data_IF_131717556655
#
_entry.id   IF_131717556655
#
_cell.length_a   1.000
_cell.length_b   1.000
_cell.length_c   1.000
_cell.angle_alpha   90.00
_cell.angle_beta   90.00
_cell.angle_gamma   90.00
#
_symmetry.space_group_name_H-M   'P 1'
#
loop_
_entity.id
_entity.type
_entity.pdbx_description
1 polymer ?
#
# COMPACT_ATOMS: atom_id res chain seq x y z
N UNK A 1 -1.46 -27.29 -3.08
CA UNK A 1 -0.30 -27.07 -3.06
C UNK A 1 -0.26 -26.57 -1.67
N UNK A 2 0.77 -26.70 -0.85
CA UNK A 2 1.18 -25.66 0.13
C UNK A 2 1.16 -24.57 -0.14
N UNK A 3 0.73 -23.65 0.70
CA UNK A 3 0.45 -22.21 0.74
C UNK A 3 1.80 -21.36 0.68
N UNK A 4 1.75 -20.16 -0.47
CA UNK A 4 2.60 -19.59 -0.52
C UNK A 4 3.12 -18.42 0.36
N UNK A 5 3.94 -17.88 0.89
CA UNK A 5 3.74 -16.32 1.37
C UNK A 5 4.24 -15.14 -0.32
N UNK A 6 2.91 -14.27 0.82
CA UNK A 6 2.41 -12.89 0.00
C UNK A 6 3.78 -12.22 -0.17
N UNK A 7 4.04 -11.61 -1.87
CA UNK A 7 5.26 -10.49 -1.58
C UNK A 7 5.63 -9.59 -0.76
N UNK A 8 4.68 -9.52 0.20
CA UNK A 8 4.39 -8.46 1.98
C UNK A 8 5.06 -9.02 2.56
N UNK A 9 4.48 -10.58 2.85
CA UNK A 9 5.21 -11.32 3.81
C UNK A 9 6.70 -11.65 3.48
N UNK A 10 7.23 -11.82 1.97
CA UNK A 10 8.57 -12.30 1.86
C UNK A 10 9.40 -10.36 2.03
N UNK A 11 9.47 -9.63 2.09
CA UNK A 11 9.41 -8.07 1.88
C UNK A 11 9.47 -8.09 3.42
N UNK A 12 8.96 -8.09 4.32
CA UNK A 12 8.90 -8.12 6.24
C UNK A 12 9.93 -9.26 6.30
N UNK A 13 9.71 -10.30 6.01
CA UNK A 13 11.11 -11.73 6.17
C UNK A 13 12.33 -10.92 5.76
N UNK A 14 12.16 -10.11 4.30
CA UNK A 14 13.81 -10.14 4.19
C UNK A 14 14.75 -8.76 4.84
N UNK A 15 13.68 -7.82 5.48
CA UNK A 15 13.51 -6.44 6.62
C UNK A 15 14.37 -7.34 7.92
N UNK A 16 13.60 -8.30 8.68
CA UNK A 16 13.71 -8.63 9.48
C UNK A 16 14.75 -9.36 9.97
N UNK A 17 15.14 -10.07 8.33
CA UNK A 17 16.72 -10.94 8.67
C UNK A 17 17.67 -9.76 8.17
N UNK A 18 17.49 -8.61 8.24
CA UNK A 18 18.79 -7.73 8.06
C UNK A 18 19.36 -7.56 6.44
N UNK A 19 18.04 -8.15 5.65
CA UNK A 19 18.01 -7.42 4.62
C UNK A 19 18.14 -5.87 3.87
N UNK A 20 18.77 -5.46 3.21
CA UNK A 20 18.33 -4.07 2.74
C UNK A 20 18.25 -3.80 1.36
N UNK A 21 17.02 -3.42 1.84
CA UNK A 21 15.79 -2.74 0.61
C UNK A 21 16.95 -1.80 -0.11
N UNK A 22 17.15 -1.99 -1.72
CA UNK A 22 17.54 -0.66 -2.59
C UNK A 22 16.38 0.21 -3.22
N UNK A 23 16.92 1.11 -3.86
CA UNK A 23 15.94 2.09 -4.91
C UNK A 23 15.57 1.65 -5.68
N UNK A 24 13.89 1.25 -5.82
CA UNK A 24 13.28 0.51 -7.09
C UNK A 24 13.94 1.30 -8.41
N UNK A 25 14.77 0.17 -9.11
CA UNK A 25 15.06 0.45 -10.54
C UNK A 25 14.42 -0.47 -11.91
N UNK A 26 14.76 0.02 -12.82
CA UNK A 26 14.01 -0.20 -13.73
C UNK A 26 13.22 -2.33 -14.43
N UNK A 27 14.21 -2.50 -13.55
CA UNK A 27 13.40 -4.48 -13.13
C UNK A 27 12.84 -4.41 -11.84
N UNK A 28 12.36 -3.58 -10.88
CA UNK A 28 11.61 -3.96 -9.71
C UNK A 28 12.70 -3.27 -8.42
N UNK A 29 12.45 -4.00 -7.75
CA UNK A 29 12.95 -3.67 -6.03
C UNK A 29 14.05 -4.70 -5.89
N UNK A 30 14.99 -4.25 -5.35
CA UNK A 30 16.16 -5.34 -5.28
C UNK A 30 16.62 -5.41 -4.10
N UNK A 31 16.73 -6.18 -2.92
CA UNK A 31 17.35 -6.91 -1.95
C UNK A 31 19.02 -6.90 -1.34
N UNK A 32 19.77 -6.13 -0.71
CA UNK A 32 21.09 -6.88 -0.70
C UNK A 32 21.14 -7.27 0.98
N UNK A 33 22.59 -8.05 0.98
CA UNK A 33 23.31 -8.41 2.48
C UNK A 33 24.25 -9.27 1.73
N UNK A 34 25.32 -8.90 2.91
CA UNK A 34 26.83 -9.96 2.78
C UNK A 34 26.86 -10.42 1.26
N UNK A 35 26.94 -9.51 0.29
CA UNK A 35 27.39 -9.22 -1.25
C UNK A 35 26.50 -10.21 -2.00
N UNK A 36 25.15 -10.57 -1.88
CA UNK A 36 24.50 -11.38 -1.91
C UNK A 36 23.12 -10.54 -2.59
N UNK A 37 22.44 -10.52 -3.78
CA UNK A 37 20.94 -10.08 -4.42
C UNK A 37 19.93 -10.93 -4.89
N UNK A 38 18.48 -10.13 -4.11
CA UNK A 38 17.32 -10.64 -4.38
C UNK A 38 16.56 -10.14 -5.05
N UNK A 39 16.33 -10.04 -6.49
CA UNK A 39 15.38 -9.09 -7.04
C UNK A 39 13.27 -9.88 -6.68
N UNK A 40 13.08 -8.71 -6.95
CA UNK A 40 11.23 -8.52 -6.99
C UNK A 40 11.26 -8.05 -8.08
N UNK A 41 9.93 -8.82 -8.79
CA UNK A 41 9.38 -8.15 -9.64
C UNK A 41 8.25 -7.10 -9.01
N UNK A 42 7.55 -6.44 -9.94
CA UNK A 42 6.38 -5.47 -9.11
C UNK A 42 5.14 -6.06 -9.38
N UNK A 43 4.94 -7.25 -9.47
CA UNK A 43 3.91 -7.74 -9.17
C UNK A 43 4.12 -9.42 -9.90
N UNK A 44 4.76 -10.19 -8.67
CA UNK A 44 5.20 -11.73 -8.77
C UNK A 44 3.84 -11.95 -8.94
N UNK A 45 4.01 -13.38 -9.83
CA UNK A 45 3.43 -15.23 -9.70
C UNK A 45 3.45 -15.60 -8.73
N UNK A 46 3.25 -17.00 -8.35
CA UNK A 46 3.69 -18.04 -8.21
C UNK A 46 4.43 -18.89 -8.03
N UNK A 47 5.21 -18.90 -9.19
CA UNK A 47 6.27 -19.39 -9.81
C UNK A 47 7.57 -18.07 -9.60
N UNK A 48 7.02 -16.89 -9.60
CA UNK A 48 8.24 -16.18 -9.17
C UNK A 48 8.40 -16.37 -7.42
N UNK A 49 7.40 -16.17 -6.71
CA UNK A 49 7.37 -16.61 -5.21
C UNK A 49 8.28 -17.61 -4.94
N UNK A 50 7.99 -18.83 -5.79
CA UNK A 50 9.19 -19.85 -5.48
C UNK A 50 10.26 -19.55 -5.53
N UNK A 51 10.74 -18.83 -7.25
CA UNK A 51 11.93 -18.15 -7.86
C UNK A 51 12.52 -17.37 -6.79
N UNK A 52 11.66 -16.49 -5.79
CA UNK A 52 12.58 -15.98 -4.64
C UNK A 52 12.67 -16.41 -3.46
N UNK A 53 12.04 -17.36 -2.87
CA UNK A 53 11.98 -18.66 -1.97
C UNK A 53 13.59 -19.27 -2.26
N UNK A 54 13.23 -19.99 -3.31
CA UNK A 54 15.02 -20.60 -3.49
C UNK A 54 16.07 -19.83 -3.76
N UNK A 55 15.58 -18.39 -4.32
CA UNK A 55 17.44 -17.55 -3.88
C UNK A 55 17.36 -17.01 -2.81
N UNK A 56 16.45 -16.88 -1.72
CA UNK A 56 16.77 -16.38 -0.42
C UNK A 56 17.58 -17.52 -0.06
N UNK A 57 16.67 -19.09 -0.02
CA UNK A 57 16.85 -19.91 0.81
C UNK A 57 18.66 -20.49 0.44
N UNK A 58 19.18 -19.90 -0.67
CA UNK A 58 20.54 -20.60 -1.43
C UNK A 58 21.50 -19.18 -0.41
N UNK A 59 20.77 -17.99 -0.39
CA UNK A 59 21.38 -16.82 0.01
C UNK A 59 21.69 -16.97 2.03
N UNK A 60 20.68 -17.76 2.34
CA UNK A 60 20.87 -18.26 3.79
C UNK A 60 21.31 -19.35 4.37
N UNK A 61 21.44 -20.32 3.22
CA UNK A 61 22.20 -21.50 3.47
C UNK A 61 21.14 -22.47 3.97
N UNK A 62 19.82 -22.20 3.70
CA UNK A 62 18.57 -23.20 4.77
C UNK A 62 17.80 -23.82 3.49
N UNK A 63 17.12 -24.65 4.12
CA UNK A 63 15.98 -25.40 3.58
C UNK A 63 14.52 -24.41 2.64
N UNK A 64 14.56 -24.64 1.29
CA UNK A 64 13.19 -24.05 0.99
C UNK A 64 12.39 -23.94 1.87
N UNK A 65 11.64 -25.21 2.56
CA UNK A 65 10.70 -24.77 3.43
C UNK A 65 10.53 -24.63 4.51
N UNK A 66 11.57 -24.16 5.09
CA UNK A 66 12.37 -23.39 6.52
C UNK A 66 11.94 -22.13 6.32
N UNK A 67 12.36 -21.40 4.98
CA UNK A 67 12.77 -20.29 4.57
C UNK A 67 10.70 -19.88 4.68
N UNK A 68 10.00 -20.55 3.56
CA UNK A 68 8.79 -20.59 3.40
C UNK A 68 7.99 -20.20 4.47
N UNK A 69 7.99 -21.26 5.80
CA UNK A 69 7.53 -21.22 7.07
C UNK A 69 7.97 -19.80 7.65
N UNK A 70 9.04 -19.65 7.39
CA UNK A 70 9.67 -18.24 8.30
C UNK A 70 8.97 -17.17 7.41
N UNK A 71 8.88 -16.98 6.33
CA UNK A 71 8.01 -15.84 5.64
C UNK A 71 6.50 -16.06 5.69
N UNK A 72 5.97 -16.99 5.76
CA UNK A 72 4.73 -17.44 6.05
C UNK A 72 4.44 -16.77 7.56
N UNK A 73 4.97 -17.28 8.58
CA UNK A 73 5.42 -16.51 10.01
C UNK A 73 5.40 -15.27 10.10
N UNK A 74 6.13 -14.01 9.30
CA UNK A 74 6.75 -13.09 9.06
C UNK A 74 5.15 -11.93 9.18
N UNK A 75 4.86 -11.46 10.43
CA UNK A 75 3.83 -10.93 10.37
C UNK A 75 3.92 -9.87 9.55
N UNK A 76 2.95 -10.56 8.37
CA UNK A 76 2.95 -8.87 7.34
C UNK A 76 2.58 -7.71 8.03
N UNK A 77 2.89 -6.85 8.39
CA UNK A 77 2.34 -5.59 9.06
C UNK A 77 1.68 -4.94 7.23
N UNK A 78 0.25 -5.27 7.80
CA UNK A 78 -0.95 -4.81 6.87
C UNK A 78 -0.88 -3.31 7.35
N UNK A 79 -0.59 -2.74 6.61
CA UNK A 79 -0.56 -1.02 6.99
C UNK A 79 -1.65 -0.59 7.76
N UNK A 80 -2.28 -0.76 8.86
CA UNK A 80 -3.56 -0.90 9.65
C UNK A 80 -3.47 0.46 9.15
N UNK A 81 -4.98 0.91 8.66
CA UNK A 81 -4.63 1.79 7.76
C UNK A 81 -5.42 3.10 8.92
N UNK A 82 -6.20 2.72 9.75
CA UNK A 82 -6.27 3.88 10.83
C UNK A 82 -4.62 3.95 11.91
N UNK A 83 -4.06 2.83 11.51
CA UNK A 83 -2.81 3.27 12.39
C UNK A 83 -1.69 4.21 11.71
N UNK A 84 -1.44 3.74 10.66
CA UNK A 84 -0.59 4.58 9.25
C UNK A 84 -1.33 5.58 8.81
N UNK A 85 -2.00 5.98 8.59
CA UNK A 85 -3.00 7.12 7.68
C UNK A 85 -2.63 8.27 8.75
N UNK A 86 -3.45 8.77 9.83
CA UNK A 86 -2.90 9.59 11.14
C UNK A 86 -1.25 10.24 10.90
N UNK A 87 -0.20 8.93 11.37
CA UNK A 87 1.21 9.65 10.97
C UNK A 87 1.37 10.09 9.85
N UNK A 88 1.10 9.82 8.52
CA UNK A 88 0.96 10.35 7.32
C UNK A 88 0.83 11.75 7.60
N UNK A 89 -0.55 11.94 7.48
CA UNK A 89 -1.21 13.05 7.99
C UNK A 89 -0.28 14.38 8.71
N UNK A 90 0.25 13.89 9.97
CA UNK A 90 0.55 14.87 10.82
C UNK A 90 1.55 15.03 9.92
N UNK A 91 3.00 14.20 9.77
CA UNK A 91 3.70 14.28 8.68
C UNK A 91 4.18 15.18 7.76
N UNK A 92 2.76 15.00 7.21
CA UNK A 92 2.54 15.87 6.12
C UNK A 92 1.82 17.54 6.11
N UNK A 93 1.41 17.76 7.14
CA UNK A 93 0.65 18.95 7.69
C UNK A 93 2.10 19.71 8.39
N UNK A 94 3.07 19.02 9.46
CA UNK A 94 4.10 19.83 9.75
C UNK A 94 5.20 19.67 8.39
N UNK A 95 5.04 18.99 7.31
CA UNK A 95 5.97 19.60 5.93
C UNK A 95 5.55 21.31 5.62
N UNK A 96 4.30 21.18 5.10
CA UNK A 96 3.26 22.21 4.88
C UNK A 96 2.82 23.00 5.63
N UNK A 97 3.36 23.37 7.05
CA UNK A 97 3.07 24.25 8.44
C UNK A 97 1.61 24.49 8.05
N UNK A 98 0.79 23.42 7.82
CA UNK A 98 -0.58 23.74 7.90
C UNK A 98 -1.37 22.83 9.32
N UNK A 99 -2.26 23.76 9.57
CA UNK A 99 -3.27 23.41 10.66
C UNK A 99 -4.32 22.34 10.10
N UNK A 100 -4.62 21.11 10.98
CA UNK A 100 -5.77 20.59 11.03
C UNK A 100 -6.69 20.72 9.95
N UNK A 101 -7.29 22.03 10.48
CA UNK A 101 -8.60 22.66 10.24
C UNK A 101 -8.00 23.26 8.73
N UNK A 102 -7.16 23.34 8.61
CA UNK A 102 -6.86 23.91 7.02
C UNK A 102 -6.73 22.71 6.00
N UNK A 103 -6.27 21.72 6.27
CA UNK A 103 -6.35 19.93 5.68
C UNK A 103 -7.69 19.60 5.52
N UNK A 104 -8.94 19.93 6.77
CA UNK A 104 -9.77 19.81 6.71
C UNK A 104 -10.81 20.39 5.54
N UNK A 105 -10.25 21.74 5.18
CA UNK A 105 -10.97 22.70 4.42
C UNK A 105 -10.26 21.92 2.95
N UNK A 106 -8.95 21.63 2.49
CA UNK A 106 -8.70 21.05 1.33
C UNK A 106 -8.88 19.70 1.21
N UNK A 107 -9.22 18.77 1.98
CA UNK A 107 -9.89 17.82 1.66
C UNK A 107 -11.53 17.95 1.95
N UNK A 108 -12.06 18.44 1.77
CA UNK A 108 -13.46 18.99 1.39
C UNK A 108 -13.90 18.18 2.89
N UNK A 109 -13.50 17.81 4.11
CA UNK A 109 -14.03 16.73 5.30
C UNK A 109 -14.92 17.67 6.42
N UNK A 110 -15.34 17.23 7.12
CA UNK A 110 -16.04 17.91 8.32
C UNK A 110 -14.63 17.83 9.32
N UNK A 111 -14.70 19.24 10.60
CA UNK A 111 -13.44 18.98 11.22
C UNK A 111 -14.02 17.95 12.29
N UNK A 112 -14.63 16.87 12.42
CA UNK A 112 -14.89 16.10 13.25
C UNK A 112 -14.58 14.77 12.48
N UNK A 113 -14.96 15.12 11.47
CA UNK A 113 -14.37 13.55 10.65
C UNK A 113 -12.58 13.65 10.66
N UNK A 114 -12.26 14.60 10.60
CA UNK A 114 -11.18 14.44 10.84
C UNK A 114 -10.52 14.57 12.35
N UNK A 115 -10.74 14.85 12.93
CA UNK A 115 -10.38 14.87 14.58
C UNK A 115 -10.43 13.19 14.73
N UNK A 116 -11.83 12.72 14.11
CA UNK A 116 -11.54 11.01 14.77
C UNK A 116 -10.96 10.17 13.97
N UNK A 117 -10.77 10.70 12.89
CA UNK A 117 -9.72 9.89 11.74
C UNK A 117 -8.37 10.06 12.81
N UNK A 118 -7.79 11.13 13.02
CA UNK A 118 -6.70 11.42 13.40
C UNK A 118 -6.49 10.87 14.99
N UNK A 119 -7.50 10.65 15.83
CA UNK A 119 -7.35 9.93 17.19
C UNK A 119 -7.50 8.06 16.71
N UNK A 120 -7.43 7.95 15.72
CA UNK A 120 -7.53 6.44 15.16
C UNK A 120 -8.51 5.78 15.72
N UNK A 121 -9.57 6.43 16.23
CA UNK A 121 -11.15 6.05 16.18
C UNK A 121 -12.04 5.75 15.47
N UNK A 122 -12.26 6.23 14.52
CA UNK A 122 -13.13 5.96 13.25
C UNK A 122 -12.63 5.95 12.14
N UNK A 123 -12.67 5.17 10.97
CA UNK A 123 -12.47 5.33 9.63
C UNK A 123 -13.16 6.59 8.76
N UNK A 124 -12.51 7.05 7.90
CA UNK A 124 -13.90 8.36 7.10
C UNK A 124 -14.38 7.24 6.21
N UNK A 125 -15.52 8.25 5.40
CA UNK A 125 -15.76 7.26 3.83
C UNK A 125 -14.87 7.27 2.67
N UNK A 126 -15.20 6.31 1.97
CA UNK A 126 -14.73 6.28 0.82
C UNK A 126 -13.97 7.73 0.35
N UNK A 127 -15.04 8.54 -0.26
CA UNK A 127 -14.86 9.85 -0.87
C UNK A 127 -13.81 10.49 0.20
N UNK A 128 -13.83 10.40 1.41
CA UNK A 128 -13.15 11.38 1.77
C UNK A 128 -11.63 10.85 1.82
N UNK A 129 -11.75 9.14 1.89
CA UNK A 129 -10.32 8.74 1.96
C UNK A 129 -9.74 9.16 0.58
N UNK A 130 -10.38 9.14 -0.68
CA UNK A 130 -9.53 9.35 -1.81
C UNK A 130 -9.03 10.95 -2.28
N UNK A 131 -9.55 11.93 -1.63
CA UNK A 131 -9.29 12.82 -1.41
C UNK A 131 -8.12 13.25 -0.57
N UNK A 132 -8.29 12.50 0.84
CA UNK A 132 -6.98 12.32 1.37
C UNK A 132 -5.61 11.66 0.97
N UNK A 133 -5.69 10.62 0.04
CA UNK A 133 -4.55 9.82 -0.86
C UNK A 133 -4.36 10.74 -1.81
N UNK A 134 -5.39 11.83 -2.74
CA UNK A 134 -4.61 12.49 -3.75
C UNK A 134 -4.25 13.62 -3.06
N UNK A 135 -4.57 14.03 -1.57
CA UNK A 135 -3.84 15.71 -0.95
C UNK A 135 -2.47 14.69 -0.85
N UNK A 136 -2.03 14.02 -0.01
CA UNK A 136 -0.79 13.21 0.13
C UNK A 136 -0.09 13.03 -0.90
N UNK A 137 -0.42 12.58 -2.38
CA UNK A 137 -0.13 11.95 -3.22
C UNK A 137 0.70 10.87 -3.02
N UNK A 138 -0.37 10.00 -2.60
CA UNK A 138 -0.14 8.20 -2.31
C UNK A 138 -1.73 7.59 -2.76
N UNK A 139 -1.15 6.35 -3.80
CA UNK A 139 -1.81 5.96 -3.87
C UNK A 139 -2.49 4.54 -2.88
N UNK A 140 -3.90 5.57 -3.51
CA UNK A 140 -4.97 4.38 -2.09
C UNK A 140 -4.44 2.63 -2.04
N UNK A 141 -4.00 2.13 -3.50
CA UNK A 141 -3.37 1.04 -3.42
C UNK A 141 -2.59 0.35 -2.30
N UNK A 142 -1.76 2.09 -1.81
CA UNK A 142 -0.61 1.83 -0.69
C UNK A 142 -0.88 1.12 0.21
N UNK A 143 -2.65 1.74 0.78
CA UNK A 143 -3.13 1.61 1.99
C UNK A 143 -3.82 0.00 2.04
N UNK A 144 -3.40 -0.61 1.26
CA UNK A 144 -4.00 -1.98 1.29
C UNK A 144 -4.85 -2.42 1.96
N UNK A 145 -6.33 -2.20 1.64
CA UNK A 145 -7.31 -2.63 2.55
C UNK A 145 -8.40 -2.62 1.40
N UNK A 146 -8.57 -3.94 0.71
CA UNK A 146 -9.67 -4.66 0.30
C UNK A 146 -10.86 -4.00 0.26
N UNK A 147 -11.20 -3.28 1.39
CA UNK A 147 -12.28 -2.50 1.15
C UNK A 147 -12.45 -1.47 0.80
N UNK A 148 -11.27 -0.37 1.12
CA UNK A 148 -11.04 0.47 0.62
C UNK A 148 -10.54 0.58 -0.86
N UNK A 149 -10.14 -0.58 -1.33
CA UNK A 149 -9.73 -1.25 -2.94
C UNK A 149 -11.31 -1.05 -3.61
N UNK A 150 -11.79 -1.84 -3.03
CA UNK A 150 -13.57 -2.20 -3.17
C UNK A 150 -14.41 -0.81 -3.72
N UNK A 151 -14.62 0.24 -2.66
CA UNK A 151 -15.12 1.21 -2.29
C UNK A 151 -14.45 2.13 -3.51
N UNK A 152 -13.36 2.42 -3.70
CA UNK A 152 -12.89 3.07 -4.33
C UNK A 152 -13.18 2.63 -6.04
N UNK A 153 -12.67 1.43 -6.72
CA UNK A 153 -13.38 1.03 -7.43
C UNK A 153 -14.63 0.82 -8.12
N UNK A 154 -15.42 1.10 -7.19
CA UNK A 154 -16.98 1.73 -7.42
C UNK A 154 -16.84 2.86 -7.79
N UNK A 155 -16.03 3.88 -6.66
CA UNK A 155 -16.62 5.40 -6.88
C UNK A 155 -15.72 5.47 -8.20
N UNK A 156 -14.67 5.04 -9.30
CA UNK A 156 -14.48 5.34 -10.22
C UNK A 156 -15.23 5.11 -11.14
N UNK A 157 -16.09 3.79 -11.06
CA UNK A 157 -16.83 3.27 -11.88
C UNK A 157 -18.01 4.51 -12.00
N UNK A 158 -18.64 5.18 -10.93
CA UNK A 158 -19.64 5.97 -11.05
C UNK A 158 -18.93 6.89 -11.82
N UNK A 159 -17.99 7.37 -11.22
CA UNK A 159 -17.63 8.64 -11.79
C UNK A 159 -17.17 8.73 -13.13
N UNK A 160 -17.02 8.07 -14.31
CA UNK A 160 -16.77 7.20 -15.72
C UNK A 160 -17.77 6.82 -16.22
N UNK A 161 -18.85 6.35 -15.29
CA UNK A 161 -20.22 6.28 -15.81
C UNK A 161 -20.73 7.62 -16.02
N UNK A 162 -20.74 8.66 -15.39
CA UNK A 162 -21.00 9.73 -15.38
C UNK A 162 -20.87 10.79 -15.63
N UNK A 163 -19.05 10.69 -16.16
CA UNK A 163 -18.58 11.62 -17.33
C UNK A 163 -19.19 10.84 -18.73
N UNK A 164 -19.36 9.72 -18.73
CA UNK A 164 -19.77 8.88 -20.36
C UNK A 164 -21.19 9.58 -20.50
N UNK A 165 -22.13 9.56 -19.55
CA UNK A 165 -23.56 9.78 -19.64
C UNK A 165 -23.64 11.52 -19.81
N UNK A 166 -22.64 12.11 -19.78
CA UNK A 166 -22.76 13.91 -19.79
C UNK A 166 -21.83 13.85 -21.11
N UNK A 167 -21.14 12.96 -21.76
CA UNK A 167 -20.63 13.33 -23.06
C UNK A 167 -21.47 12.52 -24.29
N UNK A 168 -22.45 11.90 -23.69
CA UNK A 168 -23.15 10.90 -24.89
C UNK A 168 -24.83 12.23 -25.15
N UNK A 169 -24.65 12.74 -23.70
CA UNK A 169 -25.68 13.05 -23.66
C UNK A 169 -25.76 15.29 -24.22
N UNK A 170 -24.47 15.42 -24.88
CA UNK A 170 -24.08 16.43 -24.93
C UNK A 170 -24.36 16.86 -26.79
N UNK A 171 -24.76 15.88 -27.19
CA UNK A 171 -24.82 15.82 -28.88
C UNK A 171 -25.81 15.85 -29.49
N UNK A 172 -26.97 16.95 -29.12
CA UNK A 172 -27.94 17.59 -29.93
C UNK A 172 -28.22 18.93 -29.32
N UNK A 173 -28.04 20.11 -29.71
CA UNK A 173 -27.97 21.20 -30.18
C UNK A 173 -27.74 22.25 -31.41
#
# INVERSE_FOLDING_TARGET
>A
MPDLPTPDQLRTYLRNTGWAEQPPGVAGHMWTRDDRTIGFVLEPDADDIDGIITRIALAEKRLFDEVRESALSADSPEPDLLASLPARIRAELTRRRMTQRDFAREVAASPSTITRLMAKRQMCDAATLVRICGWLRADPADFADERVNEAYRRGRADQAAEVAAVLEGGGDA
#
